data_IF_755274012331
#
_entry.id   IF_755274012331
#
_cell.length_a   1.000
_cell.length_b   1.000
_cell.length_c   1.000
_cell.angle_alpha   90.00
_cell.angle_beta   90.00
_cell.angle_gamma   90.00
#
_symmetry.space_group_name_H-M   'P 1'
#
loop_
_entity.id
_entity.type
_entity.pdbx_description
1 polymer ?
#
# COMPACT_ATOMS: atom_id res chain seq x y z
N UNK A 1 8.04 -11.99 -11.00
CA UNK A 1 6.72 -11.73 -10.98
C UNK A 1 5.65 -11.16 -11.69
N UNK A 2 4.76 -11.79 -11.63
CA UNK A 2 4.25 -11.95 -12.85
C UNK A 2 2.74 -10.76 -12.85
N UNK A 3 2.81 -10.07 -11.71
CA UNK A 3 1.90 -9.02 -12.07
C UNK A 3 2.54 -7.67 -12.58
N UNK A 4 4.27 -7.59 -12.89
CA UNK A 4 4.83 -6.42 -13.02
C UNK A 4 4.55 -6.39 -14.26
N UNK A 5 4.51 -5.49 -15.06
CA UNK A 5 4.23 -5.40 -16.74
C UNK A 5 5.17 -3.85 -16.83
N UNK A 6 5.65 -3.61 -17.90
CA UNK A 6 6.33 -2.33 -18.24
C UNK A 6 7.26 -1.65 -17.51
N UNK A 7 6.91 -0.29 -16.81
CA UNK A 7 8.38 -0.21 -16.11
C UNK A 7 7.98 -0.18 -14.54
N UNK A 8 7.34 -1.24 -14.09
CA UNK A 8 7.17 -1.70 -12.98
C UNK A 8 8.69 -2.68 -12.28
N UNK A 9 8.84 -2.34 -11.19
CA UNK A 9 10.09 -3.49 -11.05
C UNK A 9 9.99 -3.28 -9.23
N UNK A 10 10.02 -4.99 -9.14
CA UNK A 10 10.10 -5.09 -7.66
C UNK A 10 11.23 -5.16 -6.87
N UNK A 11 11.71 -4.62 -5.93
CA UNK A 11 12.86 -4.43 -5.30
C UNK A 11 13.22 -5.37 -4.49
N UNK A 12 12.22 -5.67 -3.53
CA UNK A 12 11.60 -6.28 -2.84
C UNK A 12 10.59 -6.83 -2.13
N UNK A 13 10.27 -8.29 -2.36
CA UNK A 13 9.36 -9.06 -1.38
C UNK A 13 9.03 -9.10 -0.10
N UNK A 14 7.42 -8.78 -0.03
CA UNK A 14 7.20 -9.35 1.38
C UNK A 14 7.92 -8.77 2.34
N UNK A 15 8.21 -7.37 2.43
CA UNK A 15 8.61 -6.77 3.52
C UNK A 15 7.63 -6.78 4.65
N UNK A 16 8.91 -7.48 5.75
CA UNK A 16 8.22 -6.72 7.18
C UNK A 16 8.26 -5.42 7.46
N UNK A 17 7.38 -5.00 8.15
CA UNK A 17 7.09 -3.60 8.07
C UNK A 17 6.67 -3.68 10.16
N UNK A 18 7.46 -2.59 11.05
CA UNK A 18 6.96 -2.50 12.08
C UNK A 18 7.44 -0.39 12.40
N UNK A 19 6.34 0.01 13.41
CA UNK A 19 6.73 1.23 13.65
C UNK A 19 6.65 1.20 15.03
N UNK A 20 8.00 1.31 15.95
CA UNK A 20 8.13 1.60 17.24
C UNK A 20 6.81 1.57 17.70
N UNK A 21 6.26 -0.37 17.81
CA UNK A 21 5.29 -1.04 18.13
C UNK A 21 3.57 -0.56 17.95
N UNK A 22 3.73 0.79 17.56
CA UNK A 22 2.59 1.04 16.70
C UNK A 22 1.86 0.34 15.77
N UNK A 23 2.46 -0.41 15.37
CA UNK A 23 1.73 -1.79 14.06
C UNK A 23 2.68 -1.87 13.82
N UNK A 24 2.21 -3.26 12.99
CA UNK A 24 3.10 -3.94 12.20
C UNK A 24 2.86 -4.74 10.85
N UNK A 25 3.11 -5.21 9.87
CA UNK A 25 2.51 -5.96 8.83
C UNK A 25 3.61 -6.29 8.10
N UNK A 26 2.91 -7.01 6.75
CA UNK A 26 3.94 -6.96 5.83
C UNK A 26 3.48 -6.42 4.18
N UNK A 27 4.07 -5.84 3.69
CA UNK A 27 4.03 -5.30 2.65
C UNK A 27 4.45 -6.46 1.41
N UNK A 28 3.66 -6.45 0.33
CA UNK A 28 3.97 -7.63 -0.93
C UNK A 28 5.42 -7.35 -1.26
N UNK A 29 5.28 -6.11 -1.78
CA UNK A 29 6.61 -5.57 -2.60
C UNK A 29 7.12 -4.04 -2.70
N UNK A 30 7.99 -3.87 -2.46
CA UNK A 30 8.27 -2.56 -2.27
C UNK A 30 9.16 -2.45 -3.71
N UNK A 31 9.25 -1.28 -4.38
CA UNK A 31 10.01 -1.78 -6.26
C UNK A 31 9.30 0.48 -6.56
N UNK A 32 9.92 -0.44 -8.09
CA UNK A 32 9.83 1.14 -8.85
C UNK A 32 8.39 1.07 -9.94
N UNK A 33 7.72 2.38 -9.83
CA UNK A 33 6.86 2.13 -10.82
C UNK A 33 6.50 4.05 -11.14
N UNK A 34 6.94 4.04 -12.79
CA UNK A 34 7.00 5.21 -13.04
C UNK A 34 7.82 6.10 -12.76
N UNK A 35 8.68 5.63 -12.58
CA UNK A 35 10.25 6.24 -12.13
C UNK A 35 10.60 6.84 -10.23
N UNK A 36 8.74 6.01 -9.70
CA UNK A 36 8.78 6.75 -8.47
C UNK A 36 8.86 5.38 -7.33
N UNK A 37 9.63 5.44 -6.31
CA UNK A 37 9.46 4.28 -5.42
C UNK A 37 8.05 4.15 -5.09
N UNK A 38 7.74 2.91 -4.72
CA UNK A 38 6.24 2.50 -4.60
C UNK A 38 6.20 1.36 -3.88
N UNK A 39 4.87 0.99 -2.86
CA UNK A 39 4.33 -0.25 -2.66
C UNK A 39 3.46 -0.25 -3.29
N UNK A 40 3.27 -1.58 -3.78
CA UNK A 40 3.50 -2.28 -4.61
C UNK A 40 2.11 -3.29 -3.91
N UNK A 41 0.72 -3.79 -4.46
CA UNK A 41 0.09 -4.90 -3.26
C UNK A 41 -0.74 -5.35 -4.37
N UNK A 42 -0.43 -6.38 -4.21
CA UNK A 42 -1.66 -7.51 -5.39
C UNK A 42 -2.97 -8.25 -4.60
N UNK A 43 -3.71 -8.44 -4.88
CA UNK A 43 -5.21 -8.80 -4.47
C UNK A 43 -5.89 -9.44 -5.44
N UNK A 44 -6.63 -10.30 -5.17
CA UNK A 44 -7.38 -11.46 -5.58
C UNK A 44 -8.94 -10.84 -5.06
N UNK A 45 -9.69 -11.05 -6.03
CA UNK A 45 -10.96 -10.90 -5.82
C UNK A 45 -12.27 -11.92 -6.81
N UNK A 46 -13.16 -12.05 -6.48
CA UNK A 46 -14.15 -12.61 -7.10
C UNK A 46 -14.79 -12.21 -8.40
N UNK A 47 -14.41 -10.27 -8.23
CA UNK A 47 -15.13 -9.28 -9.42
C UNK A 47 -14.44 -8.19 -9.00
N UNK A 48 -13.61 -7.29 -9.89
CA UNK A 48 -12.98 -6.09 -9.64
C UNK A 48 -14.06 -4.92 -8.94
N UNK A 49 -13.64 -4.91 -8.52
CA UNK A 49 -14.53 -3.87 -7.24
C UNK A 49 -13.92 -1.75 -7.64
N UNK A 50 -14.88 -1.20 -6.79
CA UNK A 50 -14.34 0.38 -8.04
C UNK A 50 -13.59 0.99 -6.88
N UNK A 51 -12.95 1.93 -6.77
CA UNK A 51 -12.26 2.37 -6.09
C UNK A 51 -12.36 2.70 -4.56
N UNK A 52 -13.85 2.90 -4.67
CA UNK A 52 -14.43 3.65 -3.59
C UNK A 52 -14.58 2.72 -2.70
N UNK A 53 -14.55 1.04 -3.28
CA UNK A 53 -15.43 -0.07 -1.95
C UNK A 53 -13.74 -0.89 -1.49
N UNK A 54 -12.59 -0.13 -2.18
CA UNK A 54 -11.11 -1.01 -1.43
C UNK A 54 -9.96 0.65 -0.88
N UNK A 55 -11.15 1.19 0.18
CA UNK A 55 -10.41 2.45 0.75
C UNK A 55 -9.47 1.32 2.11
N UNK A 56 -10.01 0.66 2.23
CA UNK A 56 -9.02 0.12 3.21
C UNK A 56 -8.03 -0.45 2.57
N UNK A 57 -7.68 -0.89 1.79
CA UNK A 57 -6.68 -1.61 1.05
C UNK A 57 -5.20 -0.13 1.08
N UNK A 58 -6.07 0.72 0.59
CA UNK A 58 -5.37 1.86 0.41
C UNK A 58 -4.82 2.50 2.05
N UNK A 59 -5.37 2.40 3.04
CA UNK A 59 -5.23 3.02 4.60
C UNK A 59 -4.03 1.57 4.64
N UNK A 60 -4.68 0.74 4.81
CA UNK A 60 -3.70 -0.16 4.51
C UNK A 60 -2.17 -0.20 4.25
N UNK A 61 -2.21 0.00 2.93
CA UNK A 61 -0.96 0.58 2.07
C UNK A 61 -0.01 1.73 2.63
N UNK A 62 -0.79 2.73 2.54
CA UNK A 62 -0.37 3.87 3.49
C UNK A 62 0.21 3.70 4.50
N UNK A 63 -0.26 2.78 5.45
CA UNK A 63 0.52 2.31 6.44
C UNK A 63 1.41 2.01 6.72
N UNK A 64 2.16 0.55 5.86
CA UNK A 64 3.01 0.06 5.25
C UNK A 64 3.93 1.04 4.53
N UNK A 65 4.06 1.76 3.95
CA UNK A 65 4.44 2.46 3.01
C UNK A 65 5.56 3.41 4.25
N UNK A 66 4.48 4.20 4.66
CA UNK A 66 4.81 4.88 5.93
C UNK A 66 5.73 4.34 7.16
N UNK A 67 5.64 3.03 7.43
CA UNK A 67 6.85 1.88 8.67
C UNK A 67 7.49 2.16 7.40
N UNK A 68 7.47 1.73 6.51
CA UNK A 68 8.91 1.16 5.45
C UNK A 68 9.68 2.08 5.29
N UNK A 69 9.52 3.40 5.07
CA UNK A 69 10.28 5.07 5.18
C UNK A 69 11.07 5.13 6.55
N UNK A 70 10.24 4.71 7.44
CA UNK A 70 10.97 4.89 9.13
C UNK A 70 11.73 4.21 8.84
N UNK A 71 11.58 2.51 8.79
CA UNK A 71 12.82 1.27 9.06
C UNK A 71 13.85 1.53 8.08
N UNK A 72 13.63 2.09 6.52
CA UNK A 72 14.74 2.09 6.08
C UNK A 72 15.28 2.97 5.14
N UNK A 73 14.50 4.41 6.12
CA UNK A 73 15.13 5.48 5.48
C UNK A 73 14.61 6.05 3.94
N UNK A 74 13.55 5.09 3.51
CA UNK A 74 12.74 4.87 2.12
C UNK A 74 11.96 6.50 2.13
N UNK A 75 11.93 6.51 1.17
CA UNK A 75 10.86 7.96 0.47
C UNK A 75 9.76 7.54 -0.33
N UNK A 76 8.58 6.50 0.52
CA UNK A 76 7.63 6.10 -0.72
C UNK A 76 6.33 6.67 -0.35
N UNK A 77 5.95 7.60 -1.78
CA UNK A 77 4.88 8.29 -1.21
C UNK A 77 3.70 7.65 -2.47
N UNK A 78 3.79 6.49 -3.42
CA UNK A 78 3.27 5.76 -4.05
C UNK A 78 2.50 4.28 -3.87
N UNK A 79 1.42 4.19 -3.86
CA UNK A 79 0.96 3.35 -3.93
C UNK A 79 0.35 2.53 -5.09
N UNK A 80 0.41 1.25 -5.63
CA UNK A 80 -0.25 0.71 -6.45
C UNK A 80 -0.65 -0.61 -5.88
N UNK A 81 -1.91 -0.83 -6.40
CA UNK A 81 -2.69 -2.04 -6.77
C UNK A 81 -3.25 -2.61 -7.17
N UNK A 82 -2.81 -3.89 -7.37
CA UNK A 82 -2.55 -4.85 -8.46
C UNK A 82 -3.88 -5.72 -8.13
N UNK A 83 -5.11 -5.21 -8.79
CA UNK A 83 -6.06 -6.58 -8.69
C UNK A 83 -6.55 -7.80 -10.13
N UNK A 84 -6.82 -8.66 -9.52
CA UNK A 84 -7.11 -9.64 -10.87
C UNK A 84 -8.18 -10.47 -9.95
N UNK A 85 -9.16 -10.79 -11.28
CA UNK A 85 -10.22 -11.43 -10.74
C UNK A 85 -10.10 -12.61 -11.08
N UNK A 86 -11.41 -13.58 -11.09
CA UNK A 86 -11.77 -14.99 -11.81
C UNK A 86 -11.67 -15.36 -13.31
N UNK A 87 -12.12 -13.75 -14.04
CA UNK A 87 -12.27 -13.92 -15.61
C UNK A 87 -11.13 -13.75 -15.67
N UNK A 88 -9.49 -13.39 -14.85
CA UNK A 88 -8.71 -13.19 -15.71
C UNK A 88 -8.45 -11.44 -16.19
N UNK A 89 -9.37 -10.69 -15.39
CA UNK A 89 -9.11 -9.28 -15.68
C UNK A 89 -8.46 -8.75 -14.67
N UNK A 90 -7.73 -7.60 -14.89
CA UNK A 90 -6.62 -7.06 -13.89
C UNK A 90 -7.02 -5.53 -13.91
N UNK A 91 -6.95 -5.20 -12.99
CA UNK A 91 -7.11 -3.59 -12.80
C UNK A 91 -5.85 -3.00 -12.10
N UNK A 92 -5.33 -1.75 -12.24
CA UNK A 92 -4.54 -1.38 -11.59
C UNK A 92 -5.00 0.10 -10.87
N UNK A 93 -4.26 0.48 -9.73
CA UNK A 93 -4.83 1.82 -8.60
C UNK A 93 -3.70 2.02 -8.83
N UNK A 94 -3.42 3.42 -8.65
CA UNK A 94 -2.30 4.00 -8.53
C UNK A 94 -2.58 5.37 -7.25
N UNK A 95 -2.40 5.96 -6.63
CA UNK A 95 -2.44 6.39 -5.46
C UNK A 95 -1.50 6.89 -4.95
N UNK A 96 -1.12 8.47 -5.51
CA UNK A 96 -0.15 9.51 -4.83
C UNK A 96 -0.11 10.73 -4.78
N UNK A 97 0.67 11.64 -4.47
CA UNK A 97 0.24 12.88 -3.96
C UNK A 97 -0.52 12.92 -2.83
N UNK A 98 -1.39 14.01 -3.05
CA UNK A 98 -2.00 14.61 -2.09
C UNK A 98 -3.05 13.48 -2.30
N UNK A 99 -3.57 12.60 -2.99
CA UNK A 99 -4.16 11.15 -2.35
C UNK A 99 -3.38 10.54 -1.38
N UNK A 100 -2.26 10.47 -1.63
CA UNK A 100 -1.42 9.59 -0.67
C UNK A 100 -1.39 10.01 0.81
N UNK A 101 -1.20 11.32 0.68
CA UNK A 101 -1.27 12.47 2.05
C UNK A 101 -2.58 12.27 2.42
N UNK A 102 -3.74 12.00 2.20
CA UNK A 102 -5.00 11.90 2.66
C UNK A 102 -5.16 10.48 3.10
N UNK A 103 -4.91 9.34 2.65
CA UNK A 103 -4.96 8.11 3.03
C UNK A 103 -4.11 8.33 4.39
N UNK A 104 -2.89 8.68 4.28
CA UNK A 104 -1.50 8.97 5.31
C UNK A 104 -2.33 8.82 6.68
N UNK A 105 -2.89 10.40 6.44
CA UNK A 105 -3.36 11.11 7.56
C UNK A 105 -5.13 10.54 7.90
N UNK A 106 -5.46 10.10 7.22
CA UNK A 106 -6.63 9.21 7.69
C UNK A 106 -6.15 8.00 8.62
N UNK A 107 -5.39 6.94 7.94
CA UNK A 107 -4.53 6.24 8.76
C UNK A 107 -4.20 6.41 10.28
N UNK A 108 -3.33 7.75 10.21
CA UNK A 108 -2.94 8.36 11.86
C UNK A 108 -3.73 8.63 12.13
N UNK A 109 -4.83 9.25 12.06
CA UNK A 109 -6.45 9.14 12.63
C UNK A 109 -6.91 8.11 13.78
N UNK A 110 -6.95 7.39 12.54
CA UNK A 110 -7.74 6.02 12.99
C UNK A 110 -6.52 5.05 14.44
N UNK A 111 -5.16 5.73 14.14
CA UNK A 111 -4.25 4.77 14.88
C UNK A 111 -4.31 5.84 16.16
N UNK A 112 -4.56 6.76 16.02
CA UNK A 112 -4.75 7.64 17.59
C UNK A 112 -6.20 7.20 18.43
N UNK A 113 -6.90 7.17 17.32
CA UNK A 113 -8.61 7.07 17.98
C UNK A 113 -8.48 5.53 18.60
N UNK A 114 -7.28 4.37 18.43
CA UNK A 114 -7.62 3.31 18.98
C UNK A 114 -6.74 3.27 19.94
N UNK A 115 -5.56 3.57 19.82
CA UNK A 115 -4.69 3.98 21.13
C UNK A 115 -5.50 4.87 22.60
N UNK A 116 -6.36 5.39 21.67
CA UNK A 116 -6.99 6.52 23.15
C UNK A 116 -7.85 5.61 23.65
N UNK A 117 -8.55 4.63 22.80
CA UNK A 117 -10.04 3.78 23.24
C UNK A 117 -9.34 2.33 23.72
N UNK A 118 -8.15 2.26 24.12
CA UNK A 118 -7.69 1.43 25.01
C UNK A 118 -6.96 1.79 26.32
N UNK A 119 -6.95 3.15 26.46
CA UNK A 119 -6.88 3.33 27.70
C UNK A 119 -7.69 3.73 28.53
#
# INVERSE_FOLDING_TARGET
DEGLVGSEMCIRDRVGVILDGLYAGTADCVGIYNEKESLIDFKTAKKIKPKEWIEDYFLQCSAYANAHNVMFGTDIKQIVILMADRNQEFKKFVVNGREFDHYTNKWKQKLINFHNTKL
#
